data_IF_231944158754
#
_entry.id   IF_231944158754
#
_cell.length_a   1.000
_cell.length_b   1.000
_cell.length_c   1.000
_cell.angle_alpha   90.00
_cell.angle_beta   90.00
_cell.angle_gamma   90.00
#
_symmetry.space_group_name_H-M   'P 1'
#
loop_
_entity.id
_entity.type
_entity.pdbx_description
1 polymer ?
#
# COMPACT_ATOMS: atom_id res chain seq x y z
N UNK A 1 -16.42 10.41 8.54
CA UNK A 1 -16.03 11.50 8.57
C UNK A 1 -14.36 11.72 8.26
N UNK A 2 -14.05 11.82 7.67
CA UNK A 2 -12.16 11.97 7.44
C UNK A 2 -11.53 12.52 8.83
N UNK A 3 -10.56 11.90 9.31
CA UNK A 3 -9.85 11.51 10.53
C UNK A 3 -9.03 13.76 10.70
N UNK A 4 -8.93 14.47 9.55
CA UNK A 4 -8.67 15.72 8.99
C UNK A 4 -10.05 16.83 9.21
N UNK A 5 -10.80 16.08 9.42
CA UNK A 5 -12.47 16.80 9.70
C UNK A 5 -12.89 16.85 11.72
N UNK A 6 -11.98 16.14 12.70
CA UNK A 6 -11.98 15.66 13.76
C UNK A 6 -11.06 16.40 14.55
N UNK A 7 -10.37 17.29 14.32
CA UNK A 7 -9.36 18.21 15.36
C UNK A 7 -10.03 19.14 15.67
N UNK A 8 -9.68 18.89 17.17
CA UNK A 8 -10.44 19.95 18.10
C UNK A 8 -9.11 20.25 19.35
N UNK A 9 -10.03 21.35 19.87
CA UNK A 9 -9.05 22.60 20.78
C UNK A 9 -8.56 21.48 21.93
N UNK A 10 -8.10 21.26 22.73
CA UNK A 10 -7.81 20.26 24.12
C UNK A 10 -8.76 21.04 25.15
N UNK A 11 -9.47 22.27 24.85
CA UNK A 11 -10.12 23.56 25.35
C UNK A 11 -11.59 22.78 25.32
N UNK A 12 -11.58 22.46 24.16
CA UNK A 12 -13.18 21.62 23.92
C UNK A 12 -13.58 20.95 24.30
N UNK A 13 -12.36 19.63 24.20
CA UNK A 13 -12.25 18.25 24.80
C UNK A 13 -12.77 18.45 26.47
N UNK A 14 -11.98 19.27 27.24
CA UNK A 14 -11.90 19.63 28.57
C UNK A 14 -13.82 19.79 28.79
N UNK A 15 -13.89 21.04 28.02
CA UNK A 15 -15.46 21.65 28.42
C UNK A 15 -16.47 20.23 27.75
N UNK A 16 -15.69 19.44 27.10
CA UNK A 16 -17.28 18.38 26.68
C UNK A 16 -18.38 19.07 25.92
N UNK A 17 -17.56 20.00 24.81
CA UNK A 17 -18.51 20.52 23.37
C UNK A 17 -18.07 20.68 22.28
N UNK A 18 -18.64 20.33 21.66
CA UNK A 18 -18.06 19.68 19.83
C UNK A 18 -18.67 20.94 19.10
N UNK A 19 -18.32 22.27 19.18
CA UNK A 19 -19.35 23.64 18.41
C UNK A 19 -20.70 23.46 18.38
N UNK A 20 -21.74 23.49 17.79
CA UNK A 20 -23.29 24.28 18.37
C UNK A 20 -24.17 22.83 18.39
N UNK A 21 -23.19 21.67 18.16
CA UNK A 21 -24.26 20.87 18.64
C UNK A 21 -23.48 20.03 20.35
N UNK A 22 -24.15 20.08 21.00
CA UNK A 22 -23.90 19.32 22.40
C UNK A 22 -23.73 18.33 22.30
N UNK A 23 -22.44 17.43 21.59
CA UNK A 23 -22.13 16.44 21.59
C UNK A 23 -21.15 16.54 22.36
N UNK A 24 -20.95 15.13 23.50
CA UNK A 24 -19.70 14.71 24.34
C UNK A 24 -18.88 14.49 23.35
N UNK A 25 -17.55 14.85 23.24
CA UNK A 25 -16.22 15.06 22.37
C UNK A 25 -15.51 14.00 23.43
N UNK A 26 -15.21 12.61 22.45
CA UNK A 26 -14.00 11.47 23.00
C UNK A 26 -13.17 11.04 22.58
N UNK A 27 -12.05 11.11 23.05
CA UNK A 27 -10.89 10.97 22.70
C UNK A 27 -10.72 9.74 21.39
N UNK A 28 -10.11 9.39 20.02
CA UNK A 28 -10.32 8.34 19.38
C UNK A 28 -8.90 7.73 19.50
N UNK A 29 -9.28 6.32 20.35
CA UNK A 29 -8.11 5.85 21.10
C UNK A 29 -7.16 5.34 19.54
N UNK A 30 -7.94 4.58 18.93
CA UNK A 30 -7.74 3.93 17.77
C UNK A 30 -7.26 4.77 16.81
N UNK A 31 -7.38 6.36 16.67
CA UNK A 31 -6.65 6.97 15.89
C UNK A 31 -5.22 7.30 15.89
N UNK A 32 -5.23 7.60 17.73
CA UNK A 32 -3.39 7.56 18.24
C UNK A 32 -3.13 6.08 17.50
N UNK A 33 -2.99 4.77 18.03
CA UNK A 33 -2.62 3.60 18.16
C UNK A 33 -2.24 3.41 16.90
N UNK A 34 -3.27 3.54 15.67
CA UNK A 34 -2.87 3.58 14.08
C UNK A 34 -1.83 4.60 13.62
N UNK A 35 -1.66 6.02 14.03
CA UNK A 35 -1.33 7.27 13.33
C UNK A 35 0.05 7.57 14.20
N UNK A 36 0.03 6.88 15.62
CA UNK A 36 0.96 7.79 16.44
C UNK A 36 1.84 6.75 16.89
N UNK A 37 1.30 5.88 17.61
CA UNK A 37 2.07 5.14 18.30
C UNK A 37 2.76 3.94 17.30
N UNK A 38 1.94 2.95 16.46
CA UNK A 38 2.28 2.19 15.39
C UNK A 38 3.25 2.65 14.65
N UNK A 39 3.47 3.88 13.97
CA UNK A 39 4.35 3.91 13.02
C UNK A 39 5.57 3.98 13.40
N UNK A 40 5.76 4.40 14.82
CA UNK A 40 6.97 4.67 15.81
C UNK A 40 7.61 3.39 16.45
N UNK A 41 6.84 2.31 16.95
CA UNK A 41 7.28 1.28 17.16
C UNK A 41 7.69 0.10 15.96
N UNK A 42 7.02 0.28 14.75
CA UNK A 42 6.94 -0.38 13.63
C UNK A 42 8.56 0.39 13.03
N UNK A 43 8.82 1.21 13.27
CA UNK A 43 10.48 1.73 12.96
C UNK A 43 11.25 0.87 13.93
N UNK A 44 11.02 1.04 15.07
CA UNK A 44 12.44 0.90 16.19
C UNK A 44 12.62 -0.43 15.59
N UNK A 45 11.58 -1.43 15.89
CA UNK A 45 10.81 -3.00 15.25
C UNK A 45 11.76 -3.78 14.57
N UNK A 46 11.78 -2.35 12.81
CA UNK A 46 12.16 -2.96 11.85
C UNK A 46 13.26 -4.18 11.02
N UNK A 47 14.78 -3.62 12.37
CA UNK A 47 15.89 -4.49 12.38
C UNK A 47 15.64 -5.82 12.69
N UNK A 48 14.85 -6.05 13.82
CA UNK A 48 14.63 -7.18 14.59
C UNK A 48 13.30 -8.54 13.42
N UNK A 49 14.69 -9.01 13.19
CA UNK A 49 14.43 -10.73 12.05
C UNK A 49 13.09 -11.64 13.15
N UNK A 50 12.32 -11.35 12.42
CA UNK A 50 10.76 -12.40 12.85
C UNK A 50 9.76 -11.69 13.40
N UNK A 51 9.43 -10.37 13.68
CA UNK A 51 8.93 -9.32 13.97
C UNK A 51 8.04 -8.83 13.07
N UNK A 52 6.56 -8.36 12.62
CA UNK A 52 6.25 -7.56 11.39
C UNK A 52 5.02 -6.81 12.06
N UNK A 53 4.87 -6.00 11.24
CA UNK A 53 3.82 -4.69 11.44
C UNK A 53 2.51 -5.16 11.82
N UNK A 54 2.26 -6.31 11.08
CA UNK A 54 1.39 -7.22 11.46
C UNK A 54 0.84 -7.54 12.99
N UNK A 55 2.03 -8.26 13.81
CA UNK A 55 1.84 -8.54 14.29
C UNK A 55 2.19 -7.66 15.42
N UNK A 56 2.69 -6.72 15.61
CA UNK A 56 2.57 -5.09 16.55
C UNK A 56 1.20 -4.34 16.48
N UNK A 57 0.72 -4.62 15.17
CA UNK A 57 -0.68 -4.49 15.05
C UNK A 57 -1.43 -5.26 15.99
N UNK A 58 -1.40 -6.81 16.02
CA UNK A 58 -2.07 -7.55 16.90
C UNK A 58 -2.06 -7.01 18.31
N UNK A 59 -0.15 -7.13 18.85
CA UNK A 59 -0.25 -6.85 19.96
C UNK A 59 -0.88 -5.22 20.82
N UNK A 60 -1.10 -4.29 19.46
CA UNK A 60 -1.98 -3.03 19.76
C UNK A 60 -3.30 -3.10 19.64
N UNK A 61 -3.63 -4.26 19.92
CA UNK A 61 -5.34 -4.48 19.65
C UNK A 61 -5.90 -4.20 18.74
N UNK A 62 -5.15 -3.79 17.25
CA UNK A 62 -5.57 -3.31 15.71
C UNK A 62 -6.00 -4.23 14.68
N UNK A 63 -6.44 -4.04 13.76
CA UNK A 63 -6.80 -4.95 13.02
C UNK A 63 -5.56 -5.17 11.90
N UNK A 64 -5.36 -6.43 12.10
CA UNK A 64 -3.56 -6.55 11.48
C UNK A 64 -3.94 -6.38 9.94
N UNK A 65 -5.01 -6.49 9.20
CA UNK A 65 -5.17 -6.59 7.61
C UNK A 65 -4.58 -5.31 7.51
N UNK A 66 -5.16 -4.08 8.25
CA UNK A 66 -5.29 -2.93 7.61
C UNK A 66 -3.07 -2.65 7.26
N UNK A 67 -2.61 -3.24 7.68
CA UNK A 67 -1.29 -3.07 8.11
C UNK A 67 -0.35 -4.06 7.20
N UNK A 68 -0.80 -4.30 6.27
CA UNK A 68 -0.72 -5.73 5.27
C UNK A 68 0.19 -4.84 4.12
N UNK A 69 0.12 -3.31 3.75
CA UNK A 69 0.49 -2.44 3.10
C UNK A 69 2.16 -2.50 2.87
N UNK A 70 2.47 -2.85 4.20
CA UNK A 70 3.43 -1.90 4.74
C UNK A 70 4.56 -3.01 4.52
N UNK A 71 4.23 -4.43 4.59
CA UNK A 71 4.89 -5.67 3.96
C UNK A 71 5.10 -5.95 3.11
N UNK A 72 4.39 -5.59 2.14
CA UNK A 72 4.76 -5.58 0.69
C UNK A 72 5.65 -4.18 0.14
N UNK A 73 6.07 -3.35 1.09
CA UNK A 73 6.86 -2.53 0.90
C UNK A 73 8.48 -2.95 1.24
N UNK A 74 8.28 -3.58 2.25
CA UNK A 74 9.65 -3.89 3.11
C UNK A 74 10.42 -4.74 2.51
N UNK A 75 9.30 -6.04 1.54
CA UNK A 75 9.86 -7.22 1.34
C UNK A 75 10.62 -6.98 -0.13
N UNK A 76 10.16 -5.90 -0.90
CA UNK A 76 10.50 -5.07 -2.01
C UNK A 76 12.14 -4.84 -2.37
N UNK A 77 11.89 -3.96 -0.76
CA UNK A 77 13.67 -3.42 -0.88
C UNK A 77 14.47 -4.96 -0.95
N UNK A 78 13.93 -5.46 0.33
CA UNK A 78 14.89 -6.83 0.42
C UNK A 78 15.44 -7.59 -0.70
N UNK A 79 13.98 -7.87 -2.07
CA UNK A 79 14.21 -8.45 -3.08
C UNK A 79 15.09 -7.73 -4.23
N UNK A 80 15.12 -6.30 -4.26
CA UNK A 80 16.43 -6.39 -4.97
C UNK A 80 17.57 -6.18 -5.16
N UNK A 81 17.91 -6.53 -3.43
CA UNK A 81 19.48 -6.82 -3.04
C UNK A 81 19.73 -8.09 -2.64
N UNK A 82 18.66 -8.96 -2.73
CA UNK A 82 18.69 -10.49 -2.78
C UNK A 82 18.91 -10.90 -3.88
N UNK A 83 20.31 -11.27 -5.13
CA UNK A 83 20.06 -11.50 -6.26
C UNK A 83 19.18 -12.69 -6.70
N UNK A 84 18.66 -12.77 -7.52
CA UNK A 84 17.90 -13.56 -8.50
C UNK A 84 18.41 -15.26 -7.61
N UNK A 85 18.75 -15.53 -6.55
CA UNK A 85 19.26 -17.31 -5.95
C UNK A 85 17.89 -18.19 -5.21
N UNK A 86 16.68 -17.43 -5.57
CA UNK A 86 15.55 -18.53 -4.75
C UNK A 86 14.17 -18.15 -6.03
N UNK A 87 14.30 -19.22 -6.61
CA UNK A 87 13.61 -19.58 -7.84
C UNK A 87 12.04 -19.55 -6.90
N UNK A 88 11.54 -18.54 -6.36
CA UNK A 88 10.09 -18.81 -5.79
C UNK A 88 9.13 -19.29 -7.14
N UNK A 89 7.58 -19.87 -6.58
CA UNK A 89 6.93 -20.80 -7.00
C UNK A 89 6.11 -19.04 -7.69
N UNK A 90 5.44 -20.19 -9.14
CA UNK A 90 4.56 -19.18 -9.31
C UNK A 90 3.42 -18.56 -8.85
N UNK A 91 3.39 -19.60 -7.63
CA UNK A 91 2.45 -19.12 -6.68
C UNK A 91 2.50 -17.86 -5.96
N UNK A 92 3.61 -17.88 -5.75
CA UNK A 92 4.87 -16.44 -4.86
C UNK A 92 4.98 -15.44 -5.02
N UNK A 93 5.70 -16.10 -6.87
CA UNK A 93 5.50 -14.95 -7.80
C UNK A 93 4.33 -14.16 -7.89
N UNK A 94 3.20 -14.77 -8.24
CA UNK A 94 1.76 -13.83 -8.53
C UNK A 94 1.14 -13.67 -7.50
N UNK A 95 1.47 -13.90 -6.45
CA UNK A 95 0.81 -13.57 -5.15
C UNK A 95 0.03 -12.48 -4.71
N UNK A 96 0.79 -11.52 -5.28
CA UNK A 96 0.12 -9.99 -5.12
C UNK A 96 -0.44 -9.09 -6.51
N UNK A 97 -0.47 -10.18 -7.67
CA UNK A 97 -1.17 -9.83 -8.72
C UNK A 97 -2.51 -9.92 -9.21
N UNK A 98 -3.35 -8.64 -9.78
CA UNK A 98 -4.63 -8.96 -9.16
C UNK A 98 -4.94 -9.86 -10.66
N UNK A 99 -5.75 -10.67 -10.36
CA UNK A 99 -6.06 -11.87 -11.25
C UNK A 99 -6.89 -11.11 -12.34
N UNK A 100 -7.17 -11.55 -13.55
CA UNK A 100 -7.87 -11.64 -14.49
C UNK A 100 -9.13 -11.99 -14.20
N UNK A 101 -10.06 -11.08 -14.68
CA UNK A 101 -11.36 -11.24 -14.54
C UNK A 101 -11.94 -11.17 -15.32
N UNK A 102 -13.36 -11.71 -16.08
CA UNK A 102 -14.14 -11.28 -16.87
C UNK A 102 -15.80 -11.79 -16.78
N UNK A 103 -16.68 -10.93 -16.92
CA UNK A 103 -18.03 -11.28 -17.10
C UNK A 103 -18.30 -11.96 -18.45
N UNK A 104 -19.23 -13.86 -18.06
CA UNK A 104 -20.05 -14.38 -19.25
C UNK A 104 -20.79 -13.43 -19.96
N UNK A 105 -21.02 -14.04 -21.10
CA UNK A 105 -21.78 -12.91 -22.18
C UNK A 105 -23.24 -13.28 -21.69
N UNK A 106 -23.36 -14.90 -21.81
CA UNK A 106 -24.77 -15.34 -21.33
C UNK A 106 -25.30 -14.93 -19.84
N UNK A 107 -24.72 -15.31 -18.84
CA UNK A 107 -25.06 -15.19 -17.10
C UNK A 107 -24.34 -13.58 -16.74
N UNK A 108 -23.65 -13.09 -17.04
CA UNK A 108 -23.02 -12.11 -17.02
C UNK A 108 -22.46 -12.52 -15.32
N UNK A 109 -22.12 -13.86 -15.35
CA UNK A 109 -21.03 -14.44 -13.54
C UNK A 109 -19.65 -13.95 -13.89
N UNK A 110 -19.27 -13.71 -12.79
CA UNK A 110 -17.89 -12.65 -12.65
C UNK A 110 -16.81 -14.47 -13.05
N UNK A 111 -16.06 -14.72 -14.03
CA UNK A 111 -15.14 -15.65 -14.29
C UNK A 111 -13.58 -15.21 -13.90
N UNK A 112 -13.26 -15.80 -13.04
CA UNK A 112 -11.62 -16.01 -12.55
C UNK A 112 -10.75 -16.51 -12.94
N UNK A 113 -9.44 -15.79 -13.30
CA UNK A 113 -8.32 -16.55 -14.06
C UNK A 113 -7.36 -16.60 -13.36
N UNK A 114 -7.06 -17.41 -12.42
CA UNK A 114 -6.40 -17.48 -11.86
C UNK A 114 -5.26 -18.67 -12.31
N UNK A 115 -5.25 -19.37 -12.78
CA UNK A 115 -4.48 -20.99 -13.19
C UNK A 115 -5.29 -21.22 -14.48
N UNK A 116 -4.35 -21.84 -15.61
CA UNK A 116 -4.77 -22.58 -16.78
C UNK A 116 -5.74 -23.70 -16.55
N UNK A 117 -6.30 -24.36 -14.81
CA UNK A 117 -6.96 -25.31 -14.86
C UNK A 117 -7.74 -25.05 -13.35
N UNK A 118 -9.04 -25.13 -13.35
CA UNK A 118 -9.72 -25.10 -11.59
C UNK A 118 -8.70 -26.00 -11.11
N UNK A 119 -9.13 -25.45 -9.69
CA UNK A 119 -8.26 -26.41 -8.37
C UNK A 119 -9.12 -27.62 -8.52
N UNK A 120 -10.16 -27.74 -8.61
CA UNK A 120 -11.33 -28.58 -7.66
C UNK A 120 -11.38 -29.62 -9.02
N UNK A 121 -11.44 -29.37 -10.50
CA UNK A 121 -12.38 -30.06 -11.10
C UNK A 121 -10.87 -30.71 -12.33
N UNK A 122 -9.72 -30.03 -12.52
CA UNK A 122 -8.71 -29.94 -13.41
C UNK A 122 -9.26 -29.63 -15.02
N UNK A 123 -10.43 -29.23 -14.99
CA UNK A 123 -10.95 -28.23 -16.29
C UNK A 123 -10.44 -27.29 -16.55
N UNK A 124 -10.28 -26.63 -17.77
CA UNK A 124 -9.41 -25.39 -18.45
C UNK A 124 -10.22 -24.56 -17.54
N UNK A 125 -10.22 -23.13 -17.30
CA UNK A 125 -10.60 -22.21 -16.96
C UNK A 125 -11.39 -21.31 -17.80
N UNK A 126 -11.50 -21.46 -19.21
CA UNK A 126 -12.46 -21.48 -19.88
C UNK A 126 -13.32 -22.04 -21.04
N UNK A 127 -13.07 -23.69 -20.26
CA UNK A 127 -13.92 -24.53 -20.91
C UNK A 127 -15.67 -24.42 -20.69
N UNK A 128 -15.70 -24.16 -18.97
CA UNK A 128 -16.79 -23.92 -18.90
C UNK A 128 -17.04 -22.63 -17.93
N UNK A 129 -18.24 -21.88 -18.26
CA UNK A 129 -18.37 -20.60 -17.11
C UNK A 129 -18.43 -20.98 -15.51
N UNK A 130 -18.34 -19.84 -14.86
CA UNK A 130 -18.09 -20.45 -13.38
C UNK A 130 -19.14 -20.75 -12.91
N UNK A 131 -20.46 -20.54 -13.08
CA UNK A 131 -21.71 -20.98 -13.25
C UNK A 131 -22.54 -21.96 -13.42
N UNK A 132 -22.62 -22.69 -12.21
CA UNK A 132 -23.49 -23.87 -12.94
C UNK A 132 -24.31 -24.53 -13.45
N UNK A 133 -25.25 -23.21 -13.54
CA UNK A 133 -26.43 -23.48 -14.08
C UNK A 133 -26.92 -22.77 -15.27
N UNK A 134 -25.15 -22.59 -15.64
CA UNK A 134 -24.50 -21.28 -17.59
C UNK A 134 -24.06 -22.49 -18.69
N UNK A 135 -25.18 -23.10 -19.18
CA UNK A 135 -24.09 -23.70 -20.50
C UNK A 135 -23.54 -23.27 -21.71
N UNK A 136 -22.91 -21.90 -21.19
CA UNK A 136 -22.12 -21.17 -21.61
C UNK A 136 -20.84 -21.52 -21.84
N UNK A 137 -19.87 -21.94 -22.74
CA UNK A 137 -18.23 -22.08 -23.00
C UNK A 137 -18.12 -20.88 -23.29
N UNK A 138 -17.07 -20.31 -22.32
CA UNK A 138 -16.30 -19.01 -22.39
C UNK A 138 -15.12 -19.09 -23.68
N UNK A 139 -14.70 -20.42 -24.23
CA UNK A 139 -13.42 -20.75 -25.26
C UNK A 139 -14.50 -19.65 -26.51
N UNK A 140 -15.73 -19.94 -27.06
CA UNK A 140 -16.23 -20.00 -28.02
C UNK A 140 -16.65 -18.49 -28.48
N UNK A 141 -16.19 -17.51 -27.03
CA UNK A 141 -16.20 -16.18 -27.28
C UNK A 141 -14.66 -15.45 -26.71
N UNK A 142 -13.50 -16.12 -27.37
CA UNK A 142 -12.23 -15.60 -26.92
C UNK A 142 -12.29 -13.97 -27.34
N UNK A 143 -13.16 -13.72 -28.41
CA UNK A 143 -12.30 -12.38 -29.02
C UNK A 143 -12.87 -11.41 -27.63
N UNK A 144 -14.26 -11.54 -26.84
CA UNK A 144 -14.31 -11.09 -25.78
C UNK A 144 -13.54 -11.06 -24.87
N UNK A 145 -13.14 -12.11 -24.40
CA UNK A 145 -11.90 -12.25 -23.59
C UNK A 145 -10.74 -11.56 -23.89
N UNK A 146 -10.21 -11.54 -25.03
CA UNK A 146 -9.28 -10.71 -25.49
C UNK A 146 -9.36 -9.60 -25.67
N UNK A 147 -10.36 -9.08 -25.91
CA UNK A 147 -10.83 -7.30 -25.13
C UNK A 147 -10.77 -7.07 -23.72
N UNK A 148 -11.47 -7.33 -23.20
CA UNK A 148 -11.50 -7.51 -21.87
C UNK A 148 -9.73 -7.43 -20.86
N UNK A 149 -9.38 -8.09 -21.89
CA UNK A 149 -7.93 -8.61 -20.86
C UNK A 149 -7.06 -7.30 -21.70
N UNK A 150 -7.49 -6.86 -23.23
CA UNK A 150 -6.90 -5.83 -23.45
C UNK A 150 -6.82 -4.55 -22.96
N UNK A 151 -7.84 -4.30 -22.10
CA UNK A 151 -8.26 -3.02 -21.39
C UNK A 151 -7.62 -3.29 -20.21
N UNK A 152 -7.90 -4.13 -19.73
CA UNK A 152 -6.94 -4.27 -17.95
C UNK A 152 -5.48 -4.23 -18.39
N UNK A 153 -4.88 -4.97 -19.20
CA UNK A 153 -3.16 -4.78 -19.49
C UNK A 153 -3.34 -3.00 -20.01
N UNK A 154 -4.04 -2.47 -20.16
CA UNK A 154 -4.15 -0.65 -20.43
C UNK A 154 -4.40 -0.32 -19.51
N UNK A 155 -5.44 -1.07 -18.16
CA UNK A 155 -5.61 0.57 -17.39
C UNK A 155 -4.26 -0.14 -16.38
N UNK A 156 -3.28 -0.99 -16.15
CA UNK A 156 -2.21 -0.96 -16.02
C UNK A 156 -1.30 -0.38 -16.11
N UNK A 157 -1.03 -0.30 -17.19
CA UNK A 157 -0.04 0.52 -18.03
C UNK A 157 -0.66 1.77 -17.33
N UNK A 158 -1.25 2.46 -17.62
CA UNK A 158 -1.55 3.93 -17.79
C UNK A 158 -1.39 4.00 -16.00
N UNK A 159 -1.82 2.82 -15.07
CA UNK A 159 -1.48 2.96 -13.37
C UNK A 159 0.10 3.33 -12.92
N UNK A 160 0.76 2.69 -13.80
CA UNK A 160 2.61 2.64 -13.83
C UNK A 160 2.96 4.12 -14.19
N UNK A 161 2.20 4.29 -15.67
CA UNK A 161 2.36 6.06 -16.22
C UNK A 161 1.86 6.98 -15.45
N UNK A 162 0.64 6.98 -14.28
CA UNK A 162 0.84 7.96 -13.51
C UNK A 162 2.05 8.17 -12.32
N UNK A 163 2.76 7.86 -11.84
CA UNK A 163 3.69 7.77 -11.43
C UNK A 163 3.99 8.13 -9.99
N UNK A 164 2.75 7.90 -9.45
CA UNK A 164 2.55 7.92 -8.18
C UNK A 164 4.08 7.50 -7.21
N UNK A 165 4.11 8.53 -6.59
CA UNK A 165 5.54 8.03 -5.91
C UNK A 165 4.92 8.25 -4.23
N UNK A 166 5.63 7.28 -3.60
CA UNK A 166 5.05 7.27 -1.68
C UNK A 166 6.33 7.12 -1.08
N UNK A 167 6.10 8.21 0.24
CA UNK A 167 7.29 8.05 0.71
C UNK A 167 7.57 6.65 1.48
N UNK A 168 8.93 6.48 1.39
CA UNK A 168 9.03 5.38 2.41
C UNK A 168 8.73 5.41 4.04
N UNK A 169 9.32 6.38 4.42
CA UNK A 169 8.73 6.16 5.78
C UNK A 169 7.62 6.39 6.13
N UNK A 170 7.17 5.84 7.13
CA UNK A 170 5.82 5.00 7.57
C UNK A 170 5.14 6.61 8.25
N UNK A 171 6.16 7.38 8.44
CA UNK A 171 5.64 8.64 9.55
C UNK A 171 4.91 9.65 8.01
N UNK A 172 5.52 9.13 7.19
CA UNK A 172 5.78 10.45 5.91
C UNK A 172 4.69 9.53 5.17
N UNK A 173 3.38 10.55 5.69
CA UNK A 173 2.05 9.74 4.47
C UNK A 173 1.83 10.75 2.79
N UNK A 174 3.42 11.18 2.67
CA UNK A 174 3.20 12.16 1.43
C UNK A 174 3.12 11.36 0.26
N UNK A 175 2.11 11.29 -0.93
CA UNK A 175 1.83 10.83 -2.17
C UNK A 175 1.98 11.91 -3.09
N UNK A 176 2.86 12.13 -3.92
CA UNK A 176 2.95 12.48 -5.03
C UNK A 176 3.10 12.10 -5.98
N UNK A 177 3.01 12.76 -7.19
CA UNK A 177 3.48 12.83 -8.87
C UNK A 177 4.56 13.58 -9.30
N UNK A 178 4.66 14.51 -8.34
CA UNK A 178 6.33 15.31 -9.06
C UNK A 178 7.29 14.68 -8.00
N UNK A 179 8.38 14.24 -8.79
CA UNK A 179 9.56 13.69 -8.85
C UNK A 179 10.63 15.09 -8.57
N UNK A 180 10.97 15.41 -7.30
CA UNK A 180 11.90 16.51 -6.62
C UNK A 180 13.14 16.05 -6.86
N UNK A 181 13.97 16.62 -7.66
CA UNK A 181 15.38 16.35 -7.63
C UNK A 181 16.21 17.09 -6.63
N UNK A 182 16.75 16.40 -5.46
CA UNK A 182 17.58 16.29 -4.59
C UNK A 182 19.20 16.69 -5.57
N UNK A 183 19.39 18.38 -5.82
CA UNK A 183 20.48 18.24 -6.04
C UNK A 183 21.61 18.02 -4.99
N UNK A 184 22.51 17.31 -4.79
CA UNK A 184 23.29 17.32 -3.38
C UNK A 184 24.40 18.26 -3.42
N UNK A 185 23.98 19.32 -2.96
CA UNK A 185 25.26 20.09 -2.45
C UNK A 185 26.31 19.77 -2.34
N UNK A 186 27.56 20.11 -2.89
CA UNK A 186 28.73 19.25 -3.32
C UNK A 186 29.03 19.63 -1.34
N UNK A 187 29.48 18.37 -0.83
CA UNK A 187 29.36 18.28 0.43
C UNK A 187 30.65 19.11 0.96
N UNK A 188 31.22 20.12 0.44
CA UNK A 188 32.18 20.73 0.81
C UNK A 188 31.90 22.20 0.51
N UNK A 189 30.85 23.16 1.15
CA UNK A 189 31.45 23.92 1.95
C UNK A 189 32.43 23.94 2.95
N UNK A 190 33.67 24.15 2.81
CA UNK A 190 34.32 24.50 4.07
C UNK A 190 33.91 26.12 4.33
N UNK A 191 33.50 26.17 5.16
CA UNK A 191 33.49 27.64 6.41
C UNK A 191 35.27 28.26 6.05
N UNK A 192 35.20 29.10 5.47
CA UNK A 192 36.56 29.85 5.52
C UNK A 192 36.96 29.85 7.13
N UNK A 193 37.64 29.17 7.41
CA UNK A 193 37.94 29.48 8.78
C UNK A 193 38.94 30.80 9.21
N UNK A 194 38.22 31.89 8.38
CA UNK A 194 38.58 33.23 8.98
C UNK A 194 37.21 34.46 9.12
N UNK A 195 36.13 33.46 9.43
CA UNK A 195 35.01 33.84 9.89
C UNK A 195 34.55 33.90 11.62
N UNK A 196 35.50 32.77 11.72
CA UNK A 196 35.69 33.08 13.57
C UNK A 196 36.64 33.36 14.14
N UNK A 197 37.66 34.01 13.08
CA UNK A 197 39.03 35.07 13.86
C UNK A 197 38.51 36.45 13.94
N UNK A 198 37.63 36.56 13.22
CA UNK A 198 37.16 38.18 13.77
C UNK A 198 36.04 38.54 15.05
N UNK A 199 35.54 38.10 15.68
CA UNK A 199 34.73 37.68 16.21
C UNK A 199 34.96 38.02 17.82
N UNK A 200 36.49 37.38 17.95
CA UNK A 200 37.27 36.72 19.23
C UNK A 200 38.21 38.13 19.71
N UNK A 201 37.95 39.22 19.17
CA UNK A 201 39.20 40.20 19.32
C UNK A 201 38.20 41.75 19.60
N UNK A 202 37.30 41.60 19.41
CA UNK A 202 36.57 42.39 20.08
C UNK A 202 35.38 42.43 21.37
N UNK A 203 36.13 41.37 22.07
CA UNK A 203 35.39 41.81 23.22
C UNK A 203 36.46 41.25 24.26
#
# INVERSE_FOLDING_TARGET
NAATQRAYHLDELKNGVAGDNDKKIKIDINYYLEHQIHPVISRLCEPLEGLDRMKIAECLGLDPQKFKGGLIRSHRSDEANAGESFTKSNLQKFRLCEKFKFLCVQCKSENIVASGFRPSSHVSVLQDCSNSECSSQPFTQVGFIRNQLILQIKRFIRRFYENWLVCDDPSCNLNTRVYSHMLKLPQKLKWPTTFLRKLLISF
#
